data_IF_981442634250
#
_entry.id   IF_981442634250
#
_cell.length_a   1.000
_cell.length_b   1.000
_cell.length_c   1.000
_cell.angle_alpha   90.00
_cell.angle_beta   90.00
_cell.angle_gamma   90.00
#
_symmetry.space_group_name_H-M   'P 1'
#
loop_
_entity.id
_entity.type
_entity.pdbx_description
1 polymer ?
#
# COMPACT_ATOMS: atom_id res chain seq x y z
N UNK A 1 -9.30 -38.72 36.64
CA UNK A 1 -10.61 -37.30 37.02
C UNK A 1 -9.94 -36.67 35.28
N UNK A 2 -10.73 -36.34 35.13
CA UNK A 2 -10.34 -36.30 33.10
C UNK A 2 -9.56 -35.01 32.70
N UNK A 3 -8.87 -35.56 32.16
CA UNK A 3 -7.66 -34.10 31.21
C UNK A 3 -8.95 -33.25 30.34
N UNK A 4 -8.82 -32.32 30.73
CA UNK A 4 -9.50 -31.03 30.20
C UNK A 4 -8.97 -31.17 28.30
N UNK A 5 -9.65 -31.66 27.37
CA UNK A 5 -9.43 -31.66 26.07
C UNK A 5 -9.00 -29.94 25.31
N UNK A 6 -8.01 -29.63 24.61
CA UNK A 6 -8.06 -29.20 23.90
C UNK A 6 -9.26 -28.21 23.51
N UNK A 7 -9.19 -26.69 23.90
CA UNK A 7 -10.21 -26.12 22.92
C UNK A 7 -9.60 -26.49 21.04
N UNK A 8 -10.37 -26.47 20.29
CA UNK A 8 -9.82 -26.65 19.06
C UNK A 8 -9.55 -25.45 18.59
N UNK A 9 -8.16 -25.17 17.84
CA UNK A 9 -7.81 -23.79 17.68
C UNK A 9 -9.22 -23.51 16.55
N UNK A 10 -9.46 -22.21 16.65
CA UNK A 10 -10.62 -21.61 15.71
C UNK A 10 -10.11 -21.67 14.42
N UNK A 11 -10.83 -22.37 13.30
CA UNK A 11 -10.34 -22.38 12.03
C UNK A 11 -10.53 -20.83 11.57
N UNK A 12 -9.37 -20.14 11.29
CA UNK A 12 -9.29 -18.87 10.61
C UNK A 12 -9.21 -19.18 9.11
N UNK A 13 -10.10 -18.28 8.76
CA UNK A 13 -10.10 -18.81 6.84
C UNK A 13 -10.09 -17.27 6.50
N UNK A 14 -9.10 -16.84 5.46
CA UNK A 14 -8.50 -15.67 4.95
C UNK A 14 -9.28 -16.05 3.79
N UNK A 15 -9.63 -14.66 3.28
CA UNK A 15 -10.41 -14.54 1.45
C UNK A 15 -9.87 -13.24 1.07
N UNK A 16 -9.08 -13.63 -0.38
CA UNK A 16 -8.25 -12.62 -0.41
C UNK A 16 -8.76 -12.14 -1.91
N UNK A 17 -9.46 -10.78 -1.60
CA UNK A 17 -10.15 -9.64 -2.94
C UNK A 17 -9.03 -9.05 -3.48
N UNK A 18 -8.98 -9.09 -5.23
CA UNK A 18 -7.96 -8.32 -5.64
C UNK A 18 -9.01 -7.67 -6.65
N UNK A 19 -9.02 -6.35 -6.38
CA UNK A 19 -9.98 -5.25 -7.11
C UNK A 19 -9.17 -4.47 -8.17
N UNK A 20 -9.27 -5.04 -9.23
CA UNK A 20 -8.83 -4.57 -10.79
C UNK A 20 -8.80 -2.71 -10.76
N UNK A 21 -7.80 -2.52 -11.21
CA UNK A 21 -8.07 -1.13 -11.79
C UNK A 21 -9.20 -0.36 -12.72
N UNK A 22 -10.41 -0.54 -12.92
CA UNK A 22 -11.16 -0.29 -13.88
C UNK A 22 -12.63 -0.05 -13.31
N UNK A 23 -12.99 1.19 -13.76
CA UNK A 23 -14.09 2.33 -13.12
C UNK A 23 -15.35 1.62 -13.13
N UNK A 24 -15.55 0.55 -13.94
CA UNK A 24 -16.60 -0.72 -13.80
C UNK A 24 -16.61 -1.74 -12.98
N UNK A 25 -16.04 -1.97 -11.85
CA UNK A 25 -16.21 -2.45 -11.37
C UNK A 25 -16.47 -1.68 -9.81
N UNK A 26 -16.47 0.11 -9.57
CA UNK A 26 -16.68 0.42 -8.37
C UNK A 26 -18.07 0.82 -7.87
N UNK A 27 -19.00 -0.23 -9.12
CA UNK A 27 -19.89 0.04 -8.42
C UNK A 27 -20.45 -1.13 -7.53
N UNK A 28 -19.65 -1.88 -7.26
CA UNK A 28 -19.27 -3.06 -6.31
C UNK A 28 -18.54 -2.89 -5.34
N UNK A 29 -17.97 -2.22 -5.16
CA UNK A 29 -16.91 -2.02 -3.50
C UNK A 29 -17.71 -2.18 -2.28
N UNK A 30 -18.89 -1.65 -2.29
CA UNK A 30 -19.83 -1.66 -1.53
C UNK A 30 -19.99 -2.90 -0.96
N UNK A 31 -20.14 -4.14 -1.44
CA UNK A 31 -20.38 -5.36 -0.70
C UNK A 31 -19.44 -6.22 -0.66
N UNK A 32 -17.98 -5.73 -0.35
CA UNK A 32 -17.26 -6.39 0.20
C UNK A 32 -15.86 -5.57 1.45
N UNK A 33 -15.85 -4.08 0.62
CA UNK A 33 -15.47 -3.23 1.86
C UNK A 33 -16.21 -3.27 3.02
N UNK A 34 -15.55 -3.86 4.37
CA UNK A 34 -16.21 -4.20 5.23
C UNK A 34 -14.90 -3.70 6.71
N UNK A 35 -15.37 -3.23 8.13
CA UNK A 35 -14.81 -2.90 9.11
C UNK A 35 -13.51 -4.41 9.26
N UNK A 36 -14.15 -4.97 9.10
CA UNK A 36 -13.29 -6.50 9.75
C UNK A 36 -12.04 -7.07 8.92
N UNK A 37 -11.94 -5.97 8.19
CA UNK A 37 -10.81 -6.36 6.68
C UNK A 37 -9.31 -5.96 6.74
N UNK A 38 -8.72 -6.74 6.08
CA UNK A 38 -6.89 -5.93 5.98
C UNK A 38 -7.14 -5.59 4.38
N UNK A 39 -6.73 -4.09 4.88
CA UNK A 39 -6.46 -3.42 3.77
C UNK A 39 -4.73 -3.17 3.01
N UNK A 40 -4.68 -3.36 1.58
CA UNK A 40 -3.02 -3.08 1.29
C UNK A 40 -3.63 -2.32 -0.27
N UNK A 41 -3.09 -0.71 -0.08
CA UNK A 41 -3.38 -0.32 -1.41
C UNK A 41 -2.07 0.18 -1.98
N UNK A 42 -2.30 -0.47 -3.22
CA UNK A 42 -0.75 -0.60 -4.24
C UNK A 42 -0.49 0.06 -5.04
N UNK A 43 0.79 1.18 -5.33
CA UNK A 43 1.01 1.56 -6.32
C UNK A 43 1.94 1.63 -7.09
N UNK A 44 1.97 2.20 -8.41
CA UNK A 44 3.39 2.15 -8.70
C UNK A 44 4.65 3.27 -8.66
N UNK A 45 5.51 3.10 -7.29
CA UNK A 45 6.52 4.38 -7.99
C UNK A 45 6.73 5.15 -8.63
N UNK A 46 6.83 4.57 -9.77
CA UNK A 46 7.38 5.55 -11.13
C UNK A 46 6.41 6.77 -11.53
N UNK A 47 4.90 5.93 -11.76
CA UNK A 47 3.71 6.90 -11.50
C UNK A 47 3.75 8.29 -10.45
N UNK A 48 4.04 8.03 -9.36
CA UNK A 48 4.03 9.13 -8.41
C UNK A 48 4.79 9.83 -8.43
N UNK A 49 5.91 9.31 -9.11
CA UNK A 49 7.49 10.13 -9.57
C UNK A 49 7.52 11.13 -10.50
N UNK A 50 6.12 10.79 -11.69
CA UNK A 50 6.09 11.51 -12.63
C UNK A 50 6.90 10.71 -14.16
N UNK A 51 5.74 10.17 -14.82
CA UNK A 51 6.69 9.47 -16.08
C UNK A 51 7.94 9.73 -17.18
N UNK A 52 7.77 11.28 -16.96
CA UNK A 52 9.11 11.86 -17.51
C UNK A 52 10.28 11.43 -16.53
N UNK A 53 10.30 11.04 -15.45
CA UNK A 53 11.92 10.90 -14.97
C UNK A 53 12.25 9.47 -15.47
N UNK A 54 11.65 8.60 -15.67
CA UNK A 54 11.98 7.10 -16.59
C UNK A 54 11.95 7.27 -17.96
N UNK A 55 11.60 8.09 -19.10
CA UNK A 55 11.80 8.40 -20.22
C UNK A 55 12.77 7.90 -20.98
N UNK A 56 14.17 8.38 -19.99
CA UNK A 56 15.54 8.50 -20.73
C UNK A 56 16.06 6.56 -20.14
N UNK A 57 15.17 6.20 -19.16
CA UNK A 57 15.90 4.11 -18.52
C UNK A 57 14.63 3.63 -18.90
N UNK A 58 13.74 3.94 -19.33
CA UNK A 58 12.45 2.52 -19.69
C UNK A 58 12.39 2.60 -21.07
N UNK A 59 11.80 1.53 -21.82
CA UNK A 59 11.21 1.16 -22.85
C UNK A 59 10.26 2.14 -23.34
N UNK A 60 10.42 3.00 -24.68
CA UNK A 60 9.53 3.95 -24.83
C UNK A 60 7.42 3.35 -24.52
N UNK A 61 7.55 1.59 -24.48
CA UNK A 61 6.07 0.91 -24.69
C UNK A 61 6.03 0.56 -23.07
N UNK A 62 6.74 0.94 -22.20
CA UNK A 62 6.90 0.89 -20.81
C UNK A 62 6.28 2.09 -20.34
N UNK A 63 6.54 2.99 -21.10
CA UNK A 63 6.63 4.73 -20.53
C UNK A 63 5.50 5.29 -20.80
N UNK A 64 4.89 4.49 -22.22
CA UNK A 64 3.31 4.49 -22.68
C UNK A 64 2.03 4.15 -21.73
N UNK A 65 2.64 3.03 -20.89
CA UNK A 65 1.51 2.56 -20.03
C UNK A 65 1.30 2.82 -18.90
N UNK A 66 2.18 3.90 -18.79
CA UNK A 66 2.30 4.20 -17.19
C UNK A 66 1.71 5.21 -17.15
N UNK A 67 0.31 5.10 -16.00
CA UNK A 67 -0.56 6.37 -16.19
C UNK A 67 0.60 7.56 -15.26
N UNK A 68 -0.35 8.92 -16.18
CA UNK A 68 0.16 9.88 -15.15
C UNK A 68 0.34 10.55 -14.19
N UNK A 69 1.23 11.35 -13.38
CA UNK A 69 1.08 11.22 -11.90
C UNK A 69 -0.70 11.60 -11.05
N UNK A 70 -0.90 12.60 -12.17
CA UNK A 70 -2.34 13.23 -11.72
C UNK A 70 -3.60 11.73 -11.32
N UNK A 71 -3.49 10.62 -12.48
CA UNK A 71 -4.01 9.35 -12.55
C UNK A 71 -3.75 8.45 -11.43
N UNK A 72 -2.73 8.60 -11.02
CA UNK A 72 -2.06 7.70 -10.17
C UNK A 72 -3.10 8.13 -8.43
N UNK A 73 -2.98 9.92 -8.42
CA UNK A 73 -2.83 10.26 -7.39
C UNK A 73 -4.45 10.15 -6.83
N UNK A 74 -5.54 10.55 -8.24
CA UNK A 74 -6.89 10.18 -8.10
C UNK A 74 -7.13 8.77 -7.68
N UNK A 75 -6.80 7.70 -8.27
CA UNK A 75 -7.07 6.31 -8.10
C UNK A 75 -6.33 6.09 -6.27
N UNK A 76 -5.08 6.59 -5.95
CA UNK A 76 -5.28 6.71 -4.57
C UNK A 76 -6.23 7.36 -3.66
N UNK A 77 -6.59 8.73 -4.02
CA UNK A 77 -7.51 9.87 -3.19
C UNK A 77 -8.86 8.80 -3.26
N UNK A 78 -9.84 8.11 -4.08
CA UNK A 78 -10.46 7.42 -4.67
C UNK A 78 -10.22 6.01 -3.89
N UNK A 79 -9.74 5.21 -3.82
CA UNK A 79 -9.37 4.05 -2.89
C UNK A 79 -9.44 4.71 -1.48
N UNK A 80 -8.65 5.66 -0.91
CA UNK A 80 -8.81 5.79 0.26
C UNK A 80 -9.99 6.30 1.14
N UNK A 81 -10.38 6.86 0.08
CA UNK A 81 -12.17 7.96 0.73
C UNK A 81 -12.98 6.92 0.68
N UNK A 82 -13.30 5.58 -0.51
CA UNK A 82 -14.11 4.34 -0.33
C UNK A 82 -13.72 3.69 0.61
N UNK A 83 -12.42 3.30 1.13
CA UNK A 83 -12.00 1.99 2.04
C UNK A 83 -12.79 3.00 3.57
N UNK A 84 -12.37 4.26 3.57
CA UNK A 84 -12.74 5.12 4.99
C UNK A 84 -14.12 4.97 4.98
N UNK A 85 -15.02 5.07 3.60
CA UNK A 85 -16.12 5.37 3.96
C UNK A 85 -17.31 4.51 4.57
N UNK A 86 -16.23 3.62 4.20
CA UNK A 86 -17.18 1.67 3.93
C UNK A 86 -16.53 0.96 5.61
N UNK A 87 -15.03 1.60 5.96
CA UNK A 87 -14.99 0.90 7.04
C UNK A 87 -13.93 1.66 7.82
N UNK A 88 -14.11 3.37 8.12
CA UNK A 88 -14.06 4.25 8.74
C UNK A 88 -12.88 3.43 10.01
N UNK A 89 -12.82 2.35 10.28
CA UNK A 89 -11.88 2.06 11.78
C UNK A 89 -10.61 1.56 11.35
N UNK A 90 -10.49 1.22 9.87
CA UNK A 90 -9.39 0.24 9.45
C UNK A 90 -8.42 1.16 9.44
N UNK A 91 -7.65 0.44 9.56
CA UNK A 91 -5.87 0.93 9.22
C UNK A 91 -5.47 0.82 7.74
N UNK A 92 -4.43 1.10 6.77
CA UNK A 92 -4.43 1.01 5.63
C UNK A 92 -3.15 0.84 5.33
N UNK A 93 -2.31 -0.33 4.89
CA UNK A 93 -0.87 -0.11 4.66
C UNK A 93 -1.23 0.28 2.96
N UNK A 94 -0.46 0.87 2.85
CA UNK A 94 -0.12 1.54 1.14
C UNK A 94 1.40 0.70 1.06
N UNK A 95 1.17 0.46 -0.18
CA UNK A 95 2.62 -0.56 -0.76
C UNK A 95 3.34 -0.10 -2.06
N UNK A 96 4.32 0.70 -1.91
CA UNK A 96 4.81 1.03 -3.73
C UNK A 96 5.55 -0.26 -3.98
N UNK A 97 5.20 -0.71 -5.49
CA UNK A 97 6.21 -1.23 -6.33
C UNK A 97 7.10 -0.94 -6.97
N UNK A 98 7.58 -1.43 -7.76
CA UNK A 98 8.96 -1.51 -8.71
C UNK A 98 9.89 -0.72 -8.13
N UNK A 99 10.33 -1.31 -6.66
CA UNK A 99 11.60 -0.88 -6.06
C UNK A 99 12.88 -1.26 -6.73
N UNK A 100 13.38 -1.92 -7.33
CA UNK A 100 14.23 -2.36 -8.41
C UNK A 100 14.58 -1.53 -9.02
N UNK A 101 13.69 -0.63 -9.59
CA UNK A 101 13.42 0.33 -10.83
C UNK A 101 13.64 1.79 -10.09
N UNK A 102 13.14 1.79 -8.98
CA UNK A 102 12.86 2.90 -7.83
C UNK A 102 13.99 2.69 -6.47
N UNK A 103 14.91 2.36 -6.79
CA UNK A 103 15.91 2.14 -5.38
C UNK A 103 16.41 3.00 -4.24
N UNK A 104 16.12 4.72 -4.99
CA UNK A 104 17.00 5.81 -3.93
C UNK A 104 15.73 5.81 -3.16
N UNK A 105 16.45 6.33 -2.00
CA UNK A 105 15.83 6.75 -0.65
C UNK A 105 15.22 8.51 -0.93
N UNK A 106 15.99 8.99 -1.79
CA UNK A 106 15.59 10.06 -1.91
C UNK A 106 14.53 10.44 -2.50
N UNK A 107 14.01 9.48 -3.75
CA UNK A 107 12.73 9.42 -4.40
C UNK A 107 11.80 8.90 -3.40
N UNK A 108 12.74 7.95 -2.66
CA UNK A 108 11.22 7.17 -1.33
C UNK A 108 10.39 8.20 -0.81
N UNK A 109 11.56 9.22 0.15
CA UNK A 109 11.02 10.59 0.71
C UNK A 109 10.20 11.32 0.33
N UNK A 110 10.57 11.53 -1.73
CA UNK A 110 9.57 12.73 -2.09
C UNK A 110 8.63 11.71 -2.40
N UNK A 111 8.42 10.36 -2.97
CA UNK A 111 6.77 10.00 -2.73
C UNK A 111 6.18 9.93 -1.47
N UNK A 112 7.09 9.92 -0.30
CA UNK A 112 5.96 10.14 0.94
C UNK A 112 5.74 11.36 1.19
N UNK A 113 6.26 12.66 0.83
CA UNK A 113 6.27 13.55 0.75
C UNK A 113 4.87 14.10 -0.26
N UNK A 114 4.52 13.42 -1.01
CA UNK A 114 3.75 13.65 -2.21
C UNK A 114 2.05 12.86 -1.36
N UNK A 115 2.68 11.75 -0.99
CA UNK A 115 1.23 10.92 -0.70
C UNK A 115 1.19 11.76 1.01
N UNK A 116 2.03 12.12 1.53
CA UNK A 116 1.68 13.53 2.90
C UNK A 116 0.62 14.52 2.37
N UNK A 117 1.21 14.80 1.39
CA UNK A 117 0.32 16.17 0.73
C UNK A 117 -0.63 16.28 -0.09
N UNK A 118 -0.94 15.20 -0.81
CA UNK A 118 -2.08 14.93 -1.48
C UNK A 118 -3.09 14.09 -1.24
N UNK A 119 -2.24 12.56 -0.78
CA UNK A 119 -3.06 11.46 -0.59
C UNK A 119 -4.02 11.49 0.85
N UNK A 120 -3.14 12.47 1.92
CA UNK A 120 -3.28 11.70 3.12
C UNK A 120 -3.38 13.09 4.01
N UNK A 121 -3.49 13.84 3.58
CA UNK A 121 -4.48 15.09 3.76
C UNK A 121 -5.78 14.84 4.91
N UNK A 122 -5.93 16.18 5.81
CA UNK A 122 -7.00 15.79 6.89
C UNK A 122 -8.43 15.65 5.80
N UNK A 123 -8.22 16.19 4.49
CA UNK A 123 -9.39 15.76 3.87
C UNK A 123 -9.82 14.21 3.34
N UNK A 124 -8.90 13.37 3.26
CA UNK A 124 -8.14 11.98 3.23
C UNK A 124 -8.13 11.02 4.49
N UNK A 125 -8.71 11.79 5.53
CA UNK A 125 -8.58 10.89 6.99
C UNK A 125 -6.88 11.54 7.69
N UNK A 126 -6.29 11.77 7.32
CA UNK A 126 -5.07 12.21 7.48
C UNK A 126 -4.25 10.76 7.72
N UNK A 127 -2.70 10.91 8.34
CA UNK A 127 -1.88 9.82 8.70
C UNK A 127 -2.19 8.91 9.81
N UNK A 128 -3.34 9.20 10.71
CA UNK A 128 -3.65 8.25 11.36
C UNK A 128 -5.20 7.08 10.82
N UNK A 129 -5.08 6.75 9.38
CA UNK A 129 -5.58 6.06 8.90
C UNK A 129 -4.47 4.85 8.20
N UNK A 130 -3.46 5.11 8.05
CA UNK A 130 -2.15 4.52 7.24
C UNK A 130 -1.32 4.35 8.31
N UNK A 131 -0.61 2.74 8.21
CA UNK A 131 0.31 2.03 8.69
C UNK A 131 1.64 2.97 8.36
N UNK A 132 2.48 3.05 9.26
CA UNK A 132 3.86 4.15 9.01
C UNK A 132 4.95 3.32 8.65
N UNK A 133 5.46 2.91 7.81
CA UNK A 133 6.96 2.08 8.07
C UNK A 133 7.55 2.61 8.33
N UNK A 134 8.01 2.35 9.75
CA UNK A 134 9.29 2.51 10.10
C UNK A 134 10.88 1.94 10.36
N UNK A 135 12.02 2.09 9.91
CA UNK A 135 13.03 1.36 9.35
C UNK A 135 13.64 2.27 10.56
N UNK A 136 15.11 1.70 10.95
CA UNK A 136 16.02 1.90 11.75
C UNK A 136 15.94 1.82 13.54
N UNK A 137 17.36 2.05 13.81
CA UNK A 137 17.26 2.45 15.46
C UNK A 137 17.26 3.62 15.74
N UNK A 138 17.07 4.14 17.08
CA UNK A 138 17.69 5.34 17.51
C UNK A 138 17.40 6.38 16.91
N UNK A 139 18.72 7.29 16.53
CA UNK A 139 18.46 8.97 16.11
C UNK A 139 18.70 8.09 14.23
N UNK A 140 18.76 6.95 13.63
CA UNK A 140 18.57 7.19 12.37
C UNK A 140 16.93 6.67 11.95
N UNK A 141 16.15 6.54 12.95
CA UNK A 141 14.69 6.40 12.25
C UNK A 141 13.98 6.88 11.20
N UNK A 142 13.47 6.10 10.38
CA UNK A 142 12.79 7.02 9.32
C UNK A 142 11.86 6.19 9.77
N UNK A 143 10.58 7.28 9.25
CA UNK A 143 9.28 6.58 9.36
C UNK A 143 8.53 7.04 7.88
N UNK A 144 8.56 6.23 6.58
CA UNK A 144 7.58 6.14 5.61
C UNK A 144 6.42 5.98 5.46
N UNK A 145 4.96 6.25 4.56
CA UNK A 145 3.88 6.45 5.33
C UNK A 145 3.38 5.27 4.09
N UNK A 146 4.38 4.34 3.26
CA UNK A 146 4.14 3.22 2.58
C UNK A 146 5.35 2.42 2.82
N UNK A 147 5.18 1.37 1.84
CA UNK A 147 6.01 -0.02 1.90
C UNK A 147 6.90 0.47 0.62
N UNK A 148 8.00 0.12 -0.04
CA UNK A 148 8.33 -0.07 -0.75
C UNK A 148 8.86 -1.25 -1.13
N UNK A 149 8.20 -1.79 -1.84
CA UNK A 149 8.69 -3.65 -2.28
C UNK A 149 8.32 -3.69 -3.38
N UNK A 150 9.96 -4.75 -3.86
CA UNK A 150 10.14 -5.29 -5.24
C UNK A 150 9.60 -6.43 -5.42
N UNK A 151 8.56 -5.82 -6.85
CA UNK A 151 7.36 -7.02 -6.86
C UNK A 151 8.23 -8.11 -7.72
N UNK A 152 9.70 -8.18 -8.05
CA UNK A 152 10.42 -9.33 -8.19
C UNK A 152 11.52 -10.23 -7.44
N UNK A 153 11.67 -9.83 -6.30
CA UNK A 153 12.07 -10.32 -5.19
C UNK A 153 10.43 -11.46 -4.73
N UNK A 154 10.87 -12.58 -5.21
CA UNK A 154 10.05 -13.87 -4.75
C UNK A 154 11.11 -14.40 -2.82
N UNK A 155 11.99 -14.22 -2.92
CA UNK A 155 13.27 -14.46 -2.16
C UNK A 155 12.73 -13.90 -0.23
N UNK A 156 11.95 -12.54 -0.91
CA UNK A 156 12.10 -11.37 1.03
C UNK A 156 13.42 -11.40 0.91
N UNK A 157 14.46 -11.31 0.12
CA UNK A 157 16.04 -11.02 0.38
C UNK A 157 16.06 -9.69 1.62
N UNK A 158 15.19 -8.71 2.08
CA UNK A 158 15.56 -7.53 2.14
C UNK A 158 14.40 -7.81 3.50
N UNK A 159 13.42 -8.32 3.45
CA UNK A 159 12.75 -8.65 5.22
C UNK A 159 11.79 -7.73 4.17
N UNK A 160 11.44 -7.28 3.78
CA UNK A 160 10.01 -6.29 3.12
C UNK A 160 8.94 -6.73 3.22
N UNK A 161 8.30 -7.90 2.82
CA UNK A 161 7.43 -8.68 2.63
C UNK A 161 6.92 -8.75 4.34
N UNK A 162 8.10 -9.34 4.97
CA UNK A 162 8.33 -9.49 6.48
C UNK A 162 7.66 -8.39 7.68
N UNK A 163 8.37 -7.02 6.78
CA UNK A 163 8.00 -5.78 8.50
C UNK A 163 6.76 -5.66 7.57
N UNK A 164 6.06 -5.86 6.44
CA UNK A 164 4.71 -5.49 6.35
C UNK A 164 3.71 -6.32 6.75
N UNK A 165 3.70 -7.51 6.84
CA UNK A 165 3.14 -8.39 7.83
C UNK A 165 3.15 -8.03 9.08
N UNK A 166 4.24 -7.90 9.73
CA UNK A 166 4.37 -7.20 11.04
C UNK A 166 3.90 -6.35 11.34
N UNK A 167 3.72 -5.44 10.34
CA UNK A 167 3.19 -4.07 11.05
C UNK A 167 1.17 -4.03 10.33
N UNK A 168 1.11 -5.16 9.72
CA UNK A 168 -0.61 -6.00 9.17
C UNK A 168 -0.95 -6.29 10.72
N UNK A 169 -0.37 -6.86 11.15
CA UNK A 169 -0.46 -7.91 12.29
C UNK A 169 -0.68 -7.31 14.34
N UNK A 170 -0.46 -6.27 14.26
CA UNK A 170 -0.24 -5.40 15.32
C UNK A 170 -1.55 -4.44 15.12
#
# INVERSE_FOLDING_TARGET
>A
VKEKAGEPDEEISFTIWDYGGQEVFYALHHLFLTQYGVYVLVFDMRELLGKEHFEDILEEEEVEKLDSQEEALETLCFWIDSIRLHAPNVKIAIVGTYLDEVPSLEQHKEIDQILRTKVLNKKHGGLSTVIGNTTGKGKKKTTLYFFPIDNMDRQDADERVSRLRVALSA
#
